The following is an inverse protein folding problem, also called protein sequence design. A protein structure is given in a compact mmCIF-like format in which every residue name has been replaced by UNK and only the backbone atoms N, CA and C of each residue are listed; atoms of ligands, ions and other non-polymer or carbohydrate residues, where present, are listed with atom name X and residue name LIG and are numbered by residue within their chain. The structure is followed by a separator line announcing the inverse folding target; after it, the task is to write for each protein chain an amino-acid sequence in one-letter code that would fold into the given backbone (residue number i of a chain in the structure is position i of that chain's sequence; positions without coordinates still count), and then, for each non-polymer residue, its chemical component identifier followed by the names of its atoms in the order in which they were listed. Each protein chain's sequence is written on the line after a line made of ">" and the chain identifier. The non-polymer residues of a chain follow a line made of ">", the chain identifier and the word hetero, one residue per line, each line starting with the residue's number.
data_IF_425033871988
#
_entry.id   IF_425033871988
#
_cell.length_a   1.000
_cell.length_b   1.000
_cell.length_c   1.000
_cell.angle_alpha   90.00
_cell.angle_beta   90.00
_cell.angle_gamma   90.00
#
_symmetry.space_group_name_H-M   'P 1'
#
loop_
_entity.id
_entity.type
_entity.pdbx_description
1 polymer ?
#
# COMPACT_ATOMS: atom_id res chain seq x y z
N UNK A 1 -3.61 -2.53 -1.51
CA UNK A 1 -4.00 -2.88 -3.65
C UNK A 1 -4.96 -4.52 -3.31
N UNK A 2 -5.99 -3.84 -4.45
CA UNK A 2 -6.79 -5.35 -5.01
C UNK A 2 -5.33 -6.24 -5.25
N UNK A 3 -5.57 -7.81 -4.85
CA UNK A 3 -4.57 -8.68 -5.53
C UNK A 3 -4.21 -8.81 -7.04
N UNK A 4 -2.72 -8.64 -6.55
CA UNK A 4 -1.89 -8.90 -8.31
C UNK A 4 -1.58 -10.67 -8.36
N UNK A 5 -1.48 -10.75 -10.08
CA UNK A 5 -1.01 -12.18 -10.25
C UNK A 5 -0.03 -13.00 -9.21
N UNK A 6 0.01 -14.17 -8.66
CA UNK A 6 1.19 -14.43 -7.68
C UNK A 6 2.62 -14.31 -8.55
N UNK A 7 3.40 -13.68 -7.53
CA UNK A 7 4.71 -13.02 -8.45
C UNK A 7 5.87 -13.82 -7.31
N UNK A 8 6.76 -14.61 -6.95
CA UNK A 8 7.42 -15.19 -6.35
C UNK A 8 6.66 -15.22 -4.72
N UNK A 9 5.86 -15.53 -4.45
CA UNK A 9 5.07 -15.79 -3.71
C UNK A 9 4.37 -14.38 -2.96
N UNK A 10 4.21 -13.33 -3.35
CA UNK A 10 3.63 -12.03 -3.40
C UNK A 10 2.33 -11.47 -3.95
N UNK A 11 1.53 -11.10 -3.80
CA UNK A 11 0.09 -10.75 -4.25
C UNK A 11 -0.21 -9.43 -3.64
N UNK A 12 0.01 -8.85 -2.66
CA UNK A 12 0.14 -7.88 -2.36
C UNK A 12 0.47 -6.29 -2.14
N UNK A 13 -0.02 -5.40 -2.71
CA UNK A 13 1.11 -4.47 -2.50
C UNK A 13 0.76 -2.97 -1.12
N UNK A 14 1.25 -2.67 -0.34
CA UNK A 14 1.07 -1.85 0.48
C UNK A 14 1.92 -0.58 0.29
N UNK A 15 0.99 0.60 0.10
CA UNK A 15 1.37 1.90 -0.10
C UNK A 15 1.11 2.87 0.75
N UNK A 16 2.39 3.37 1.55
CA UNK A 16 2.22 4.48 2.63
C UNK A 16 3.00 5.04 1.85
N UNK A 17 1.83 6.58 1.91
CA UNK A 17 2.29 7.95 1.31
C UNK A 17 3.38 9.06 2.22
N UNK A 18 2.58 8.86 3.27
CA UNK A 18 3.29 9.93 4.22
C UNK A 18 5.16 9.36 4.44
N UNK A 19 4.93 8.42 4.14
CA UNK A 19 6.13 7.77 4.83
C UNK A 19 7.29 7.22 3.31
N UNK A 20 6.69 7.94 1.77
CA UNK A 20 7.34 7.29 0.46
C UNK A 20 7.60 5.65 0.24
N UNK A 21 6.77 5.11 1.01
CA UNK A 21 7.03 3.34 1.29
C UNK A 21 6.15 2.74 0.88
N UNK A 22 6.65 1.49 -0.54
CA UNK A 22 6.16 0.83 -0.71
C UNK A 22 6.31 -0.49 -0.63
N UNK A 23 5.56 -2.01 -0.20
CA UNK A 23 6.17 -3.30 -0.31
C UNK A 23 5.14 -4.21 -0.91
N UNK A 24 6.21 -5.44 -1.65
CA UNK A 24 5.00 -6.25 -1.94
C UNK A 24 5.21 -7.38 -0.62
N UNK A 25 4.19 -8.19 -0.67
CA UNK A 25 3.65 -8.80 0.67
C UNK A 25 2.88 -9.98 0.14
N UNK A 26 3.16 -11.81 0.72
CA UNK A 26 2.53 -12.79 0.18
C UNK A 26 1.05 -12.55 0.94
N UNK A 27 0.63 -12.04 1.62
CA UNK A 27 -0.46 -12.71 2.40
C UNK A 27 -1.25 -11.35 2.50
N UNK A 28 -2.48 -11.23 2.73
CA UNK A 28 -3.50 -10.40 2.80
C UNK A 28 -3.75 -10.03 4.48
N UNK A 29 -2.88 -10.57 5.69
CA UNK A 29 -2.78 -10.19 7.07
C UNK A 29 -2.44 -9.13 7.28
N UNK A 30 -3.24 -7.84 6.83
CA UNK A 30 -3.03 -6.65 7.22
C UNK A 30 -2.56 -5.66 8.55
N UNK A 31 -2.75 -6.54 9.14
CA UNK A 31 -2.47 -6.50 10.79
C UNK A 31 -0.99 -6.81 11.11
N UNK A 32 -0.50 -8.16 10.53
CA UNK A 32 1.06 -8.65 10.27
C UNK A 32 1.74 -7.41 9.57
N UNK A 33 1.25 -7.11 8.69
CA UNK A 33 1.71 -6.34 7.82
C UNK A 33 1.99 -4.85 7.92
N UNK A 34 1.03 -4.15 8.42
CA UNK A 34 0.83 -2.86 9.08
C UNK A 34 1.93 -2.52 10.14
N UNK A 35 2.03 -3.76 11.44
CA UNK A 35 2.65 -3.99 12.68
C UNK A 35 4.47 -3.72 11.82
N UNK A 36 4.68 -5.04 10.77
CA UNK A 36 6.11 -5.44 10.89
C UNK A 36 6.63 -4.30 9.45
N UNK A 37 5.76 -3.36 8.63
CA UNK A 37 6.64 -2.31 7.94
C UNK A 37 6.29 -1.08 8.26
N UNK A 38 5.23 -0.64 9.04
CA UNK A 38 5.36 0.87 9.47
C UNK A 38 5.26 0.35 11.05
N UNK A 39 4.42 0.19 11.42
CA UNK A 39 4.98 0.44 13.20
C UNK A 39 6.31 0.06 13.97
N UNK A 40 6.73 -0.99 13.40
CA UNK A 40 8.35 -1.42 13.94
C UNK A 40 9.32 -0.50 13.28
N UNK A 41 9.28 0.44 12.16
CA UNK A 41 10.11 1.19 11.26
C UNK A 41 9.96 2.56 11.43
N UNK A 42 8.53 3.26 11.79
CA UNK A 42 8.31 4.63 12.38
C UNK A 42 7.26 4.62 13.40
N UNK A 43 7.71 3.50 14.35
CA UNK A 43 6.81 3.95 15.42
C UNK A 43 5.31 3.89 15.04
N UNK A 44 4.54 3.79 16.12
CA UNK A 44 3.18 4.03 16.03
C UNK A 44 2.20 5.63 15.62
N UNK A 45 1.61 5.76 14.64
CA UNK A 45 1.21 6.92 14.22
C UNK A 45 -0.09 7.38 14.93
N UNK A 46 -0.26 8.72 14.85
CA UNK A 46 -1.25 8.72 15.96
C UNK A 46 -2.74 8.59 14.95
N UNK A 47 -2.86 8.54 13.84
CA UNK A 47 -4.15 8.18 13.09
C UNK A 47 -3.11 7.23 11.67
N UNK A 48 -3.86 6.20 10.90
CA UNK A 48 -3.67 5.77 9.99
C UNK A 48 -5.30 5.54 9.36
N UNK A 49 -4.70 6.35 7.98
CA UNK A 49 -5.85 6.72 7.04
C UNK A 49 -5.75 5.29 5.91
N UNK A 50 -6.86 4.62 5.42
CA UNK A 50 -6.82 3.84 4.49
C UNK A 50 -8.27 3.50 3.96
N UNK A 51 -8.30 2.96 2.68
CA UNK A 51 -9.62 2.72 2.01
C UNK A 51 -10.41 1.79 2.55
N UNK A 52 -11.93 1.75 2.01
CA UNK A 52 -12.79 0.81 2.53
C UNK A 52 -12.62 -0.45 1.98
N UNK A 53 -10.98 -0.83 1.69
CA UNK A 53 -11.04 -2.47 1.83
C UNK A 53 -11.03 -3.13 2.82
N UNK A 54 -11.80 -4.75 2.21
CA UNK A 54 -12.49 -5.48 3.08
C UNK A 54 -11.23 -5.49 4.41
N UNK A 55 -9.82 -5.65 3.73
CA UNK A 55 -8.78 -6.53 4.72
C UNK A 55 -8.50 -4.97 5.73
N UNK A 56 -8.76 -3.70 5.57
CA UNK A 56 -8.79 -2.64 6.19
C UNK A 56 -9.97 -2.67 7.00
N UNK A 57 -10.80 -2.49 6.64
CA UNK A 57 -12.36 -2.53 7.30
C UNK A 57 -12.89 -4.29 8.48
N UNK A 58 -11.62 -4.86 8.85
CA UNK A 58 -12.30 -6.17 9.15
C UNK A 58 -12.28 -5.76 10.75
N UNK A 59 -12.83 -6.06 11.76
CA UNK A 59 -13.16 -6.24 13.24
C UNK A 59 -11.71 -6.60 13.94
N UNK A 60 -11.21 -7.00 13.30
CA UNK A 60 -9.90 -7.85 13.49
C UNK A 60 -8.97 -6.88 13.55
N UNK A 61 -8.74 -6.07 12.61
CA UNK A 61 -7.70 -4.87 12.14
C UNK A 61 -7.85 -3.84 12.62
N UNK A 62 -9.38 -3.57 13.11
CA UNK A 62 -9.63 -2.39 14.15
C UNK A 62 -9.34 -2.71 15.44
N UNK A 63 -9.91 -3.61 15.92
CA UNK A 63 -9.62 -4.30 17.50
C UNK A 63 -7.64 -3.96 17.86
N UNK A 64 -6.74 -4.66 16.42
CA UNK A 64 -5.58 -4.14 16.60
C UNK A 64 -5.06 -2.95 16.35
N UNK A 65 -5.63 -1.76 15.95
CA UNK A 65 -5.25 -0.61 15.79
C UNK A 65 -5.81 0.49 17.09
N UNK A 66 -7.08 -0.29 17.33
CA UNK A 66 -7.60 0.08 18.95
C UNK A 66 -6.29 -0.36 20.19
N UNK A 67 -6.28 -1.24 20.30
CA UNK A 67 -5.05 -1.49 21.47
C UNK A 67 -3.34 -1.10 20.73
N UNK A 68 -3.38 -0.58 20.17
CA UNK A 68 -2.01 0.18 19.44
C UNK A 68 -1.93 1.88 19.86
N UNK A 69 -3.23 1.86 20.06
CA UNK A 69 -3.68 3.37 20.38
C UNK A 69 -3.74 4.16 18.96
N UNK A 70 -3.85 3.66 17.69
CA UNK A 70 -3.97 4.33 16.34
C UNK A 70 -5.25 4.45 16.00
N UNK A 71 -6.31 5.78 15.64
CA UNK A 71 -7.14 5.76 15.43
C UNK A 71 -6.89 5.64 14.04
N UNK A 72 -7.76 4.85 13.19
CA UNK A 72 -8.05 4.55 12.05
C UNK A 72 -9.39 4.95 11.39
N UNK A 73 -8.79 5.65 10.15
CA UNK A 73 -9.51 6.33 9.43
C UNK A 73 -9.55 5.94 8.33
N UNK A 74 -11.13 5.38 7.91
CA UNK A 74 -11.74 4.86 6.30
C UNK A 74 -11.83 6.04 5.56
N UNK A 75 -11.14 6.08 4.52
CA UNK A 75 -11.76 6.97 3.87
C UNK A 75 -12.80 6.42 2.22
N UNK A 76 -14.00 7.06 2.44
CA UNK A 76 -15.15 6.54 1.92
C UNK A 76 -14.86 6.50 0.32
N UNK A 77 -15.19 5.69 -0.86
CA UNK A 77 -14.86 5.47 -2.05
C UNK A 77 -15.03 7.17 -2.78
N UNK A 78 -15.81 7.85 -2.31
CA UNK A 78 -16.49 8.76 -3.12
C UNK A 78 -16.20 10.12 -2.10
N UNK A 79 -15.56 10.27 -1.67
CA UNK A 79 -14.59 11.25 -0.89
C UNK A 79 -13.19 11.21 -1.32
N UNK A 80 -13.06 12.37 -2.53
CA UNK A 80 -11.64 12.65 -3.07
C UNK A 80 -10.32 13.38 -2.68
N UNK A 81 -11.36 14.25 -1.36
CA UNK A 81 -10.47 15.07 -0.87
C UNK A 81 -8.91 14.43 -0.08
N UNK A 82 -9.37 13.37 0.94
CA UNK A 82 -8.24 12.16 1.27
C UNK A 82 -8.27 11.09 0.65
N UNK A 83 -8.82 10.08 -0.21
CA UNK A 83 -8.02 9.90 -0.77
C UNK A 83 -7.33 9.73 -2.08
N UNK A 84 -7.48 11.25 -2.34
CA UNK A 84 -6.76 11.50 -4.03
C UNK A 84 -5.47 11.10 -4.35
N UNK A 85 -4.50 11.56 -2.81
CA UNK A 85 -3.18 10.71 -2.86
C UNK A 85 -3.34 9.50 -2.93
N UNK A 86 -3.63 8.95 -2.40
CA UNK A 86 -3.81 7.04 -2.55
C UNK A 86 -4.29 6.69 -3.84
N UNK A 87 -5.31 7.14 -4.36
CA UNK A 87 -6.12 6.67 -5.60
C UNK A 87 -4.64 6.79 -6.69
N UNK A 88 -4.14 8.30 -6.86
CA UNK A 88 -3.26 8.73 -7.91
C UNK A 88 -1.64 7.23 -7.75
N UNK A 89 -1.48 7.78 -6.30
CA UNK A 89 -0.38 6.83 -6.26
C UNK A 89 -0.84 5.35 -7.08
N UNK A 90 -1.84 5.11 -6.59
CA UNK A 90 -2.05 3.51 -6.81
C UNK A 90 -2.31 3.50 -8.19
N UNK A 91 -2.79 4.27 -8.73
CA UNK A 91 -2.96 4.26 -10.30
C UNK A 91 -1.87 4.27 -11.10
N UNK A 92 -0.87 5.06 -10.48
CA UNK A 92 0.59 5.31 -11.18
C UNK A 92 1.36 4.00 -10.99
N UNK A 93 1.65 3.52 -10.04
CA UNK A 93 2.40 2.69 -9.95
C UNK A 93 1.85 1.52 -10.34
N UNK A 94 0.50 1.40 -10.51
CA UNK A 94 0.26 0.24 -11.58
C UNK A 94 0.70 0.51 -13.06
N UNK A 95 0.34 1.74 -13.51
CA UNK A 95 0.77 2.27 -14.60
C UNK A 95 2.31 1.70 -15.15
N UNK A 96 2.97 1.77 -13.87
CA UNK A 96 4.54 2.02 -14.07
C UNK A 96 4.93 0.27 -14.23
N UNK A 97 4.06 -0.24 -12.92
CA UNK A 97 4.38 -1.92 -13.24
C UNK A 97 3.81 -2.23 -14.15
N UNK A 98 2.80 -2.26 -15.34
CA UNK A 98 2.47 -2.60 -16.34
C UNK A 98 3.39 -2.40 -17.43
N UNK A 99 4.19 -1.52 -17.40
CA UNK A 99 5.05 -0.93 -18.39
C UNK A 99 6.69 -1.63 -18.43
N UNK A 100 6.87 -1.86 -16.96
CA UNK A 100 7.78 -2.58 -16.81
C UNK A 100 7.97 -3.90 -16.61
N UNK A 101 6.85 -4.63 -16.69
CA UNK A 101 6.70 -5.62 -16.47
C UNK A 101 5.74 -6.73 -17.71
N UNK A 102 5.57 -5.58 -18.78
CA UNK A 102 5.38 -6.13 -19.90
C UNK A 102 4.99 -7.21 -20.58
N UNK A 103 6.93 -7.84 -20.55
CA UNK A 103 7.13 -8.56 -21.11
C UNK A 103 7.09 -10.16 -20.39
N UNK A 104 6.88 -10.18 -19.03
CA UNK A 104 6.96 -11.13 -18.41
C UNK A 104 6.07 -10.86 -16.63
N UNK A 105 5.01 -11.13 -16.78
CA UNK A 105 3.95 -10.86 -15.53
C UNK A 105 3.74 -11.56 -14.43
N UNK A 106 4.84 -12.95 -14.24
CA UNK A 106 5.26 -13.34 -13.34
C UNK A 106 5.94 -13.00 -12.34
N UNK A 107 6.82 -11.76 -12.28
CA UNK A 107 7.91 -11.32 -11.95
C UNK A 107 8.16 -10.13 -11.50
N UNK A 108 6.84 -9.43 -11.46
CA UNK A 108 6.71 -8.24 -10.86
C UNK A 108 6.66 -7.74 -9.80
N UNK A 109 7.37 -8.68 -8.63
CA UNK A 109 7.72 -8.04 -7.20
C UNK A 109 9.36 -8.11 -7.16
N UNK A 110 9.97 -8.22 -8.28
CA UNK A 110 11.41 -8.01 -8.50
C UNK A 110 11.36 -6.58 -9.07
N UNK A 111 10.32 -6.08 -10.16
CA UNK A 111 10.21 -4.90 -10.39
C UNK A 111 9.64 -3.64 -9.83
N UNK A 112 9.01 -4.34 -8.53
CA UNK A 112 8.29 -3.21 -7.86
C UNK A 112 9.73 -1.87 -7.28
N UNK A 113 10.80 -2.27 -7.16
CA UNK A 113 11.59 -1.38 -6.71
C UNK A 113 12.23 -0.20 -8.10
N UNK A 114 12.24 -0.98 -8.95
CA UNK A 114 12.56 -0.46 -10.67
C UNK A 114 11.50 0.92 -10.77
N UNK A 115 10.06 0.07 -10.59
CA UNK A 115 8.86 0.76 -10.24
C UNK A 115 8.84 2.15 -9.49
N UNK A 116 8.89 2.13 -8.00
CA UNK A 116 9.19 2.74 -7.33
C UNK A 116 10.06 4.01 -7.50
N UNK A 117 11.61 3.74 -7.89
CA UNK A 117 12.33 4.38 -8.03
C UNK A 117 12.02 5.60 -9.77
N UNK A 118 11.24 4.59 -10.33
CA UNK A 118 10.53 5.58 -11.73
C UNK A 118 9.32 6.26 -10.68
N UNK A 119 8.79 5.75 -10.41
CA UNK A 119 7.45 7.00 -9.30
C UNK A 119 8.43 8.07 -9.05
N UNK A 120 9.01 7.52 -7.95
CA UNK A 120 10.24 9.02 -7.37
C UNK A 120 10.38 9.66 -7.89
N UNK A 121 11.37 9.43 -9.04
CA UNK A 121 12.04 10.11 -10.26
C UNK A 121 10.85 11.60 -11.09
N UNK A 122 9.77 10.70 -11.08
CA UNK A 122 8.79 11.69 -11.84
C UNK A 122 7.66 12.72 -10.92
N UNK A 123 7.85 12.03 -9.67
CA UNK A 123 7.57 13.04 -8.89
C UNK A 123 8.23 13.82 -7.85
N UNK A 124 9.17 14.08 -8.00
CA UNK A 124 10.35 14.55 -7.33
C UNK A 124 10.81 15.81 -8.02
N UNK A 125 10.06 15.87 -9.06
CA UNK A 125 10.43 17.00 -9.90
C UNK A 125 8.77 17.63 -9.90
N UNK A 126 8.07 17.73 -8.91
CA UNK A 126 6.77 19.07 -8.86
C UNK A 126 6.89 19.27 -7.24
#
# INVERSE_FOLDING_TARGET
>A
MRPFPSSLRNQYILLGIDYGEVRTLPTDDTKSMVKKNIFARFGMPPTLVSDEGPHFCSRKFEIALVKYSVRHQITKTYHPQANRKIEVSNREIKQILEKVVNPNRKVWALRLDDALWAYRIAYKTL
#
